data_IF_888135781276
#
_entry.id   IF_888135781276
#
_cell.length_a   1.000
_cell.length_b   1.000
_cell.length_c   1.000
_cell.angle_alpha   90.00
_cell.angle_beta   90.00
_cell.angle_gamma   90.00
#
_symmetry.space_group_name_H-M   'P 1'
#
loop_
_entity.id
_entity.type
_entity.pdbx_description
1 polymer ?
#
# COMPACT_ATOMS: atom_id res chain seq x y z
N UNK A 1 -16.60 27.34 -15.91
CA UNK A 1 -15.63 27.53 -14.63
C UNK A 1 -14.46 26.47 -14.78
N UNK A 2 -14.10 26.09 -15.45
CA UNK A 2 -13.26 24.64 -15.92
C UNK A 2 -12.30 24.79 -15.25
N UNK A 3 -11.63 24.55 -14.07
CA UNK A 3 -10.60 24.25 -12.95
C UNK A 3 -10.11 22.85 -13.64
N UNK A 4 -8.48 23.42 -14.28
CA UNK A 4 -7.80 22.11 -14.82
C UNK A 4 -7.32 21.60 -13.59
N UNK A 5 -7.44 20.68 -12.75
CA UNK A 5 -6.30 19.90 -12.00
C UNK A 5 -5.27 19.36 -12.89
N UNK A 6 -3.75 20.35 -12.09
CA UNK A 6 -2.70 19.89 -13.04
C UNK A 6 -2.05 18.63 -11.93
N UNK A 7 -1.60 17.71 -12.97
CA UNK A 7 -0.87 16.78 -12.18
C UNK A 7 0.54 17.25 -11.06
N UNK A 8 -0.02 16.74 -9.85
CA UNK A 8 1.20 16.82 -8.95
C UNK A 8 2.13 16.47 -9.64
N UNK A 9 3.34 16.54 -8.90
CA UNK A 9 4.74 16.51 -9.42
C UNK A 9 5.31 15.23 -8.88
N UNK A 10 4.85 13.82 -9.07
CA UNK A 10 5.02 13.34 -7.99
C UNK A 10 6.83 13.19 -8.17
N UNK A 11 7.17 13.38 -7.00
CA UNK A 11 8.31 13.81 -5.91
C UNK A 11 9.04 12.51 -6.02
N UNK A 12 9.78 12.03 -6.77
CA UNK A 12 10.11 10.42 -6.60
C UNK A 12 11.73 10.25 -5.98
N UNK A 13 11.38 10.91 -4.51
CA UNK A 13 12.46 10.31 -3.15
C UNK A 13 12.86 8.65 -3.87
N UNK A 14 14.27 8.60 -3.95
CA UNK A 14 14.48 7.12 -4.07
C UNK A 14 14.73 6.60 -2.45
N UNK A 15 14.14 6.40 -1.41
CA UNK A 15 14.38 6.47 -0.30
C UNK A 15 14.55 4.80 0.04
N UNK A 16 15.67 4.21 0.43
CA UNK A 16 16.18 2.67 1.05
C UNK A 16 15.11 2.63 1.88
N UNK A 17 14.08 1.52 1.62
CA UNK A 17 13.31 1.66 2.68
C UNK A 17 13.70 0.39 3.46
N UNK A 18 14.09 0.96 4.80
CA UNK A 18 14.48 -0.13 6.11
C UNK A 18 14.33 -1.39 5.73
N UNK A 19 12.67 -1.46 5.40
CA UNK A 19 11.94 -2.91 5.48
C UNK A 19 11.64 -2.76 3.93
N UNK A 20 12.73 -3.18 2.91
CA UNK A 20 12.12 -3.05 1.73
C UNK A 20 12.21 -4.62 1.38
N UNK A 21 13.53 -5.45 1.96
CA UNK A 21 13.37 -6.91 1.88
C UNK A 21 12.06 -7.72 2.44
N UNK A 22 11.79 -7.00 3.52
CA UNK A 22 10.55 -7.54 4.42
C UNK A 22 9.17 -7.42 3.70
N UNK A 23 8.83 -6.14 3.52
CA UNK A 23 8.15 -5.75 2.26
C UNK A 23 8.07 -6.66 0.88
N UNK A 24 8.97 -6.83 0.09
CA UNK A 24 9.12 -7.89 -0.83
C UNK A 24 8.30 -9.17 -0.29
N UNK A 25 8.86 -9.76 0.64
CA UNK A 25 8.67 -10.94 1.24
C UNK A 25 7.19 -11.27 1.54
N UNK A 26 6.44 -9.96 2.13
CA UNK A 26 5.29 -9.77 2.49
C UNK A 26 4.21 -9.55 0.87
N UNK A 27 4.83 -9.21 0.15
CA UNK A 27 3.89 -9.10 -1.38
C UNK A 27 4.18 -10.33 -1.72
N UNK A 28 5.35 -11.44 -1.84
CA UNK A 28 5.38 -12.52 -2.62
C UNK A 28 4.43 -13.72 -1.70
N UNK A 29 4.19 -13.49 -0.74
CA UNK A 29 3.06 -14.45 0.46
C UNK A 29 1.96 -13.87 -0.21
N UNK A 30 1.62 -13.02 -0.07
CA UNK A 30 0.30 -12.25 -1.08
C UNK A 30 -0.25 -13.22 -2.21
N UNK A 31 0.82 -12.68 -3.47
CA UNK A 31 1.11 -13.18 -4.56
C UNK A 31 -0.05 -14.58 -4.80
N UNK A 32 1.37 -15.59 -3.89
CA UNK A 32 1.02 -16.85 -3.62
C UNK A 32 -1.01 -17.15 -3.16
N UNK A 33 -1.30 -16.41 -2.06
CA UNK A 33 -2.25 -16.42 -1.38
C UNK A 33 -3.37 -16.30 -2.78
N UNK A 34 -3.21 -15.52 -3.78
CA UNK A 34 -4.24 -14.76 -4.86
C UNK A 34 -4.54 -15.47 -5.99
N UNK A 35 -3.06 -16.29 -6.32
CA UNK A 35 -3.15 -17.50 -7.06
C UNK A 35 -3.67 -18.92 -6.51
N UNK A 36 -3.64 -19.02 -5.08
CA UNK A 36 -4.60 -20.26 -4.73
C UNK A 36 -5.90 -19.73 -4.88
N UNK A 37 -6.29 -18.38 -4.44
CA UNK A 37 -7.76 -18.03 -5.00
C UNK A 37 -8.25 -18.15 -6.24
N UNK A 38 -7.37 -17.87 -7.05
CA UNK A 38 -7.39 -18.16 -8.59
C UNK A 38 -8.19 -19.47 -8.99
N UNK A 39 -6.96 -20.81 -8.86
CA UNK A 39 -7.08 -21.60 -8.82
C UNK A 39 -8.56 -22.53 -8.10
N UNK A 40 -8.78 -21.89 -7.08
CA UNK A 40 -10.37 -22.61 -6.62
C UNK A 40 -11.41 -22.42 -7.47
N UNK A 41 -11.29 -20.98 -7.69
CA UNK A 41 -12.36 -20.33 -8.67
C UNK A 41 -12.19 -21.06 -10.39
N UNK A 42 -10.85 -21.60 -10.48
CA UNK A 42 -11.16 -22.63 -11.71
C UNK A 42 -11.45 -23.54 -11.58
N UNK A 43 -11.27 -24.47 -10.17
CA UNK A 43 -11.42 -25.87 -9.92
C UNK A 43 -12.72 -25.95 -9.08
N UNK A 44 -13.72 -24.67 -9.59
CA UNK A 44 -14.92 -24.57 -9.20
C UNK A 44 -15.38 -25.08 -7.25
N UNK A 45 -14.28 -24.47 -6.63
CA UNK A 45 -14.79 -24.31 -5.30
C UNK A 45 -15.79 -23.82 -4.80
N UNK A 46 -16.22 -24.16 -3.45
CA UNK A 46 -17.79 -23.05 -3.25
C UNK A 46 -17.17 -21.83 -2.57
N UNK A 47 -18.68 -21.28 -3.24
CA UNK A 47 -18.24 -19.40 -3.15
C UNK A 47 -17.60 -18.90 -1.93
N UNK A 48 -18.24 -19.66 -0.71
CA UNK A 48 -17.76 -19.19 0.93
C UNK A 48 -16.24 -19.52 0.90
N UNK A 49 -15.99 -20.22 0.54
CA UNK A 49 -14.30 -21.18 0.85
C UNK A 49 -13.45 -19.74 -0.01
N UNK A 50 -13.69 -19.40 -1.35
CA UNK A 50 -13.15 -18.14 -1.70
C UNK A 50 -13.13 -17.28 -1.61
N UNK A 51 -14.19 -16.73 -0.92
CA UNK A 51 -14.74 -15.49 -0.14
C UNK A 51 -13.76 -15.47 0.99
N UNK A 52 -13.46 -16.65 1.74
CA UNK A 52 -12.66 -16.78 3.12
C UNK A 52 -11.00 -16.14 2.63
N UNK A 53 -10.63 -16.83 1.51
CA UNK A 53 -9.50 -16.53 0.69
C UNK A 53 -8.99 -15.34 0.63
N UNK A 54 -10.58 -14.97 0.07
CA UNK A 54 -9.71 -13.66 -0.77
C UNK A 54 -9.69 -12.69 0.46
N UNK A 55 -10.76 -12.71 1.88
CA UNK A 55 -10.66 -12.17 2.42
C UNK A 55 -8.96 -12.22 3.54
N UNK A 56 -8.63 -13.52 3.05
CA UNK A 56 -6.74 -13.42 3.84
C UNK A 56 -5.91 -12.77 3.19
N UNK A 57 -6.40 -12.86 1.84
CA UNK A 57 -5.28 -11.99 0.52
C UNK A 57 -5.69 -10.64 1.10
N UNK A 58 -6.78 -9.91 1.46
CA UNK A 58 -6.80 -9.02 1.73
C UNK A 58 -6.19 -8.37 3.23
N UNK A 59 -6.57 -8.98 4.15
CA UNK A 59 -5.68 -8.96 5.12
C UNK A 59 -4.21 -9.08 5.00
N UNK A 60 -3.60 -9.71 4.25
CA UNK A 60 -2.21 -9.74 4.34
C UNK A 60 -1.79 -8.44 3.26
N UNK A 61 -2.36 -8.26 2.84
CA UNK A 61 -1.90 -6.83 1.68
C UNK A 61 -2.75 -5.27 3.02
N UNK A 62 -3.43 -5.52 3.74
CA UNK A 62 -3.19 -4.22 4.69
C UNK A 62 -2.09 -4.54 5.30
N UNK A 63 -1.68 -5.91 5.85
CA UNK A 63 -0.52 -5.66 7.03
C UNK A 63 0.48 -5.51 6.13
N UNK A 64 0.56 -5.40 4.93
CA UNK A 64 1.98 -5.00 4.31
C UNK A 64 1.95 -3.54 3.97
N UNK A 65 0.60 -2.93 3.71
CA UNK A 65 0.57 -1.39 3.76
C UNK A 65 0.92 -0.70 5.23
N UNK A 66 0.43 -1.12 6.07
CA UNK A 66 1.09 -0.76 7.15
C UNK A 66 2.37 -0.07 7.75
N UNK A 67 3.34 -1.58 6.82
CA UNK A 67 4.83 -1.61 6.87
C UNK A 67 4.76 -0.59 6.52
N UNK A 68 4.74 -0.34 4.98
CA UNK A 68 5.05 0.85 4.23
C UNK A 68 4.77 2.01 4.93
N UNK A 69 3.14 2.14 5.34
CA UNK A 69 2.94 3.49 6.05
C UNK A 69 3.84 3.99 6.88
N UNK A 70 4.19 3.09 7.81
CA UNK A 70 4.80 3.15 8.86
C UNK A 70 6.65 3.85 8.86
N UNK A 71 7.04 3.01 7.52
CA UNK A 71 8.72 3.40 7.06
C UNK A 71 8.33 4.50 6.46
N UNK A 72 7.41 5.25 5.60
CA UNK A 72 6.96 6.19 5.25
C UNK A 72 7.06 7.40 6.17
N UNK A 73 6.12 7.15 6.84
CA UNK A 73 5.97 8.01 8.19
C UNK A 73 7.14 8.77 9.20
N UNK A 74 7.98 7.50 9.30
CA UNK A 74 8.80 7.62 9.94
C UNK A 74 10.28 9.19 9.04
N UNK A 75 10.43 8.58 8.29
CA UNK A 75 10.81 8.95 7.38
C UNK A 75 10.34 10.82 6.61
N UNK A 76 9.49 10.61 6.54
CA UNK A 76 8.75 11.86 6.03
C UNK A 76 8.48 12.65 7.45
N UNK A 77 7.97 12.55 8.24
CA UNK A 77 7.43 13.36 9.35
C UNK A 77 8.84 14.10 9.63
N UNK A 78 9.74 13.79 9.69
CA UNK A 78 10.99 14.15 10.50
C UNK A 78 11.72 14.77 9.02
N UNK A 79 11.79 14.80 8.06
CA UNK A 79 11.63 15.48 6.57
C UNK A 79 11.23 17.09 6.48
N UNK A 80 9.86 16.87 6.98
CA UNK A 80 8.85 17.48 6.79
C UNK A 80 8.99 18.61 8.22
N UNK A 81 9.19 17.92 9.16
CA UNK A 81 9.86 18.92 10.28
C UNK A 81 11.28 20.04 10.35
N UNK A 82 12.19 19.40 9.44
CA UNK A 82 13.22 19.83 9.45
C UNK A 82 13.13 20.81 8.15
N UNK A 83 12.79 20.59 6.97
CA UNK A 83 12.84 21.62 5.88
C UNK A 83 11.78 22.67 5.82
N UNK A 84 10.31 22.27 6.91
CA UNK A 84 9.33 22.82 6.92
C UNK A 84 8.32 23.18 5.36
N UNK A 85 8.88 21.91 4.70
CA UNK A 85 7.64 21.08 4.02
C UNK A 85 6.29 20.35 4.41
N UNK A 86 5.28 21.85 3.85
CA UNK A 86 4.09 21.72 4.16
C UNK A 86 3.55 20.39 3.31
N UNK A 87 3.81 20.79 1.86
CA UNK A 87 3.45 19.82 0.48
C UNK A 87 3.54 18.46 1.05
N UNK A 88 4.91 18.03 1.27
CA UNK A 88 4.81 16.33 1.60
C UNK A 88 4.14 15.88 3.08
N UNK A 89 3.91 16.94 4.03
CA UNK A 89 2.55 16.24 4.68
C UNK A 89 1.11 15.82 4.20
N UNK A 90 0.94 16.89 3.28
CA UNK A 90 -0.33 16.94 2.26
C UNK A 90 -0.32 15.96 1.78
N UNK A 91 0.62 14.98 0.95
CA UNK A 91 0.54 14.14 -0.06
C UNK A 91 0.62 12.55 0.96
N UNK A 92 1.54 13.07 2.19
CA UNK A 92 1.33 11.56 2.94
C UNK A 92 -0.12 11.79 3.48
N UNK A 93 -1.11 12.59 4.02
CA UNK A 93 -2.53 12.54 4.22
C UNK A 93 -3.07 11.95 3.18
N UNK A 94 -3.06 12.21 2.01
CA UNK A 94 -3.73 11.80 0.88
C UNK A 94 -3.78 10.27 0.71
N UNK A 95 -2.45 9.46 0.55
CA UNK A 95 -1.69 8.64 0.79
C UNK A 95 -2.38 7.75 1.61
N UNK A 96 -2.51 7.85 3.16
CA UNK A 96 -3.54 7.15 3.66
C UNK A 96 -4.92 7.08 3.50
N UNK A 97 -4.89 8.55 3.39
CA UNK A 97 -7.08 8.45 2.89
C UNK A 97 -7.45 7.35 2.09
N UNK A 98 -6.73 6.61 1.22
CA UNK A 98 -6.92 6.23 0.06
C UNK A 98 -6.65 4.76 0.27
N UNK A 99 -5.47 4.36 1.62
CA UNK A 99 -5.31 3.17 1.85
C UNK A 99 -6.41 2.79 2.96
N UNK A 100 -6.73 3.79 3.63
CA UNK A 100 -7.89 3.18 4.86
C UNK A 100 -9.26 3.07 4.11
N UNK A 101 -9.63 3.64 2.79
CA UNK A 101 -11.05 3.13 1.98
C UNK A 101 -11.04 2.16 1.99
#
# INVERSE_FOLDING_TARGET
MDEKHAPTPAHNHNHDHTHTREVVNRLARAIGHLQKVKQMVEDGEGCSQVLVQLAAVKSALNSTGKVILKDHLEHCIVHAVEDGDTEMLTELSDAIDRFVK
#
